data_IF_098064607951
#
_entry.id   IF_098064607951
#
_cell.length_a   1.000
_cell.length_b   1.000
_cell.length_c   1.000
_cell.angle_alpha   90.00
_cell.angle_beta   90.00
_cell.angle_gamma   90.00
#
_symmetry.space_group_name_H-M   'P 1'
#
loop_
_entity.id
_entity.type
_entity.pdbx_description
1 polymer ?
#
# COMPACT_ATOMS: atom_id res chain seq x y z
N UNK A 1 24.82 -24.78 -4.21
CA UNK A 1 23.10 -23.33 -4.97
C UNK A 1 23.68 -23.82 -6.50
N UNK A 2 22.57 -23.57 -7.25
CA UNK A 2 22.91 -23.91 -8.52
C UNK A 2 23.17 -21.70 -8.59
N UNK A 3 24.14 -21.63 -9.95
CA UNK A 3 23.93 -20.16 -9.83
C UNK A 3 23.16 -19.67 -10.47
N UNK A 4 22.99 -18.28 -9.62
CA UNK A 4 20.92 -17.59 -10.19
C UNK A 4 21.57 -16.72 -11.34
N UNK A 5 20.37 -17.29 -12.54
CA UNK A 5 20.29 -16.14 -13.65
C UNK A 5 20.00 -15.08 -13.05
N UNK A 6 20.81 -13.74 -13.35
CA UNK A 6 20.54 -12.51 -13.49
C UNK A 6 19.99 -11.86 -14.49
N UNK A 7 19.08 -11.07 -14.63
CA UNK A 7 19.30 -10.07 -15.98
C UNK A 7 19.85 -8.97 -15.45
N UNK A 8 20.14 -8.44 -16.34
CA UNK A 8 21.24 -7.53 -16.45
C UNK A 8 20.69 -5.88 -17.70
N UNK A 9 19.42 -5.40 -16.91
CA UNK A 9 18.57 -4.56 -18.15
C UNK A 9 19.33 -2.95 -17.97
N UNK A 10 18.89 -2.57 -19.37
CA UNK A 10 19.29 -1.22 -19.14
C UNK A 10 19.19 -0.30 -20.69
N UNK A 11 19.36 1.04 -20.96
CA UNK A 11 19.64 1.70 -22.14
C UNK A 11 20.89 1.69 -22.83
N UNK A 12 20.73 0.62 -23.25
CA UNK A 12 22.27 -0.23 -23.76
C UNK A 12 23.15 0.94 -24.60
N UNK A 13 22.52 1.77 -25.51
CA UNK A 13 22.77 2.80 -26.70
C UNK A 13 23.65 3.94 -25.74
N UNK A 14 23.13 4.34 -24.53
CA UNK A 14 23.75 5.22 -23.73
C UNK A 14 24.57 4.67 -22.51
N UNK A 15 23.93 3.60 -21.86
CA UNK A 15 25.17 3.07 -20.57
C UNK A 15 25.48 1.27 -21.23
N UNK A 16 25.78 1.31 -22.43
CA UNK A 16 26.22 -0.46 -22.40
C UNK A 16 27.48 -0.61 -21.92
N UNK A 17 28.21 0.30 -21.75
CA UNK A 17 29.65 0.45 -20.66
C UNK A 17 29.51 -0.18 -19.42
N UNK A 18 28.46 0.74 -18.84
CA UNK A 18 28.22 0.02 -17.43
C UNK A 18 27.48 -1.54 -17.22
N UNK A 19 26.71 -1.32 -18.46
CA UNK A 19 25.74 -2.64 -17.86
C UNK A 19 27.07 -3.73 -18.22
N UNK A 20 27.83 -3.70 -19.32
CA UNK A 20 28.90 -4.53 -19.62
C UNK A 20 29.33 -5.34 -18.35
N UNK A 21 29.67 -3.74 -17.12
CA UNK A 21 30.31 -3.82 -16.30
C UNK A 21 30.17 -4.70 -15.34
N UNK A 22 28.42 -3.90 -15.19
CA UNK A 22 27.75 -5.05 -13.75
C UNK A 22 27.44 -6.48 -14.53
N UNK A 23 27.10 -7.29 -15.47
CA UNK A 23 27.51 -8.21 -16.22
C UNK A 23 28.59 -9.04 -15.34
N UNK A 24 29.55 -8.52 -15.97
CA UNK A 24 31.10 -9.04 -15.48
C UNK A 24 31.48 -9.26 -13.98
N UNK A 25 30.79 -8.19 -13.07
CA UNK A 25 30.90 -8.41 -11.98
C UNK A 25 29.69 -9.15 -11.29
N UNK A 26 28.77 -9.90 -11.98
CA UNK A 26 27.57 -10.29 -11.69
C UNK A 26 28.35 -11.92 -11.80
N UNK A 27 28.86 -12.31 -12.58
CA UNK A 27 29.66 -13.33 -13.20
C UNK A 27 30.73 -13.48 -12.15
N UNK A 28 31.28 -13.30 -11.46
CA UNK A 28 32.57 -12.81 -10.68
C UNK A 28 32.16 -12.81 -9.29
N UNK A 29 31.14 -12.67 -9.11
CA UNK A 29 30.27 -13.07 -8.00
C UNK A 29 29.55 -14.15 -7.55
N UNK A 30 29.35 -15.05 -8.64
CA UNK A 30 28.94 -16.42 -8.96
C UNK A 30 27.38 -16.43 -9.62
N UNK A 31 27.16 -15.11 -9.99
CA UNK A 31 25.68 -15.25 -10.93
C UNK A 31 25.74 -15.58 -12.37
N UNK A 32 24.64 -15.88 -13.04
CA UNK A 32 25.02 -16.04 -14.52
C UNK A 32 24.25 -14.97 -15.00
N UNK A 33 25.05 -13.72 -15.73
CA UNK A 33 24.24 -12.74 -16.61
C UNK A 33 23.63 -12.98 -17.25
N UNK A 34 22.48 -12.28 -17.94
CA UNK A 34 21.75 -12.06 -19.03
C UNK A 34 21.47 -10.39 -19.18
N UNK A 35 22.11 -10.16 -20.49
CA UNK A 35 21.92 -8.54 -20.68
C UNK A 35 20.71 -8.10 -21.32
N UNK A 36 19.75 -7.71 -21.09
CA UNK A 36 18.48 -7.51 -21.87
C UNK A 36 18.25 -5.56 -22.34
N UNK A 37 18.28 -5.52 -23.32
CA UNK A 37 18.39 -4.25 -24.12
C UNK A 37 17.25 -3.48 -23.92
N UNK A 38 17.29 -2.38 -23.49
CA UNK A 38 16.15 -1.39 -22.92
C UNK A 38 16.34 -0.12 -23.95
N UNK A 39 17.10 0.22 -24.77
CA UNK A 39 17.45 1.02 -25.97
C UNK A 39 16.14 2.03 -26.39
N UNK A 40 16.44 3.18 -26.44
CA UNK A 40 15.31 4.18 -27.29
C UNK A 40 15.62 4.71 -28.77
N UNK A 41 17.08 4.71 -28.74
CA UNK A 41 17.58 5.36 -30.38
C UNK A 41 18.12 4.41 -31.21
N UNK A 42 18.85 3.03 -31.00
CA UNK A 42 19.25 2.25 -32.31
C UNK A 42 19.44 0.65 -31.28
N UNK A 43 19.39 -0.07 -31.57
CA UNK A 43 19.51 -1.75 -31.01
C UNK A 43 20.99 -1.78 -31.10
N UNK A 44 21.48 -1.92 -30.07
CA UNK A 44 22.96 -2.51 -30.52
C UNK A 44 23.46 -3.18 -30.70
N UNK A 45 23.07 -4.58 -30.63
CA UNK A 45 23.04 -6.09 -31.76
C UNK A 45 24.53 -6.83 -30.82
N UNK A 46 24.47 -6.79 -29.43
CA UNK A 46 25.34 -7.85 -28.69
C UNK A 46 24.29 -7.85 -27.13
N UNK A 47 23.38 -7.54 -27.20
CA UNK A 47 22.60 -7.98 -25.85
C UNK A 47 22.39 -9.42 -25.94
N UNK A 48 21.78 -9.98 -24.93
CA UNK A 48 21.43 -11.40 -24.85
C UNK A 48 19.68 -11.62 -25.06
N UNK A 49 19.23 -10.82 -24.90
CA UNK A 49 18.20 -10.03 -25.35
C UNK A 49 17.82 -8.68 -25.70
N UNK A 50 17.84 -8.94 -27.12
CA UNK A 50 17.76 -7.80 -27.98
C UNK A 50 16.58 -7.14 -27.89
N UNK A 51 16.39 -5.62 -28.69
CA UNK A 51 15.47 -4.55 -28.17
C UNK A 51 13.99 -5.52 -29.29
N UNK A 52 14.54 -6.31 -30.45
CA UNK A 52 13.76 -6.72 -30.85
C UNK A 52 13.00 -7.89 -30.68
N UNK A 53 13.46 -8.30 -29.18
CA UNK A 53 12.74 -9.84 -28.86
C UNK A 53 12.27 -8.76 -27.41
N UNK A 54 13.02 -7.79 -27.18
CA UNK A 54 11.88 -7.35 -26.32
C UNK A 54 10.38 -6.29 -26.75
N UNK A 55 10.66 -6.00 -27.79
CA UNK A 55 9.29 -5.50 -28.47
C UNK A 55 8.73 -6.68 -29.22
N UNK A 56 8.96 -8.27 -29.37
CA UNK A 56 8.08 -9.29 -29.85
C UNK A 56 6.64 -9.53 -29.35
N UNK A 57 6.47 -9.24 -27.84
CA UNK A 57 5.61 -9.69 -27.58
C UNK A 57 4.06 -8.63 -27.69
N UNK A 58 4.83 -7.29 -27.99
CA UNK A 58 4.16 -6.64 -28.32
C UNK A 58 3.27 -5.80 -29.87
N UNK A 59 3.64 -6.93 -30.55
CA UNK A 59 4.19 -6.77 -32.25
C UNK A 59 4.58 -5.99 -32.57
N UNK A 60 5.04 -4.91 -31.50
CA UNK A 60 6.11 -3.79 -32.75
C UNK A 60 7.43 -4.09 -32.95
N UNK A 61 7.92 -3.36 -33.70
CA UNK A 61 9.53 -3.55 -34.09
C UNK A 61 10.10 -2.24 -34.30
N UNK A 62 11.63 -2.46 -33.65
CA UNK A 62 12.14 -1.33 -33.22
C UNK A 62 12.39 -0.14 -34.12
N UNK A 63 12.08 -0.72 -35.79
CA UNK A 63 12.50 1.29 -36.51
C UNK A 63 11.25 1.86 -36.57
N UNK A 64 9.85 1.36 -35.64
CA UNK A 64 8.64 2.17 -35.65
C UNK A 64 9.50 3.18 -34.31
N UNK A 65 10.16 2.46 -33.41
CA UNK A 65 10.33 2.92 -31.89
C UNK A 65 11.11 4.65 -31.92
N UNK A 66 11.83 4.26 -33.28
CA UNK A 66 13.42 5.31 -33.05
C UNK A 66 12.48 6.51 -34.10
N UNK A 67 11.52 6.27 -34.52
CA UNK A 67 10.79 7.55 -35.34
C UNK A 67 9.71 8.27 -34.00
N UNK A 68 9.66 7.99 -32.44
CA UNK A 68 8.77 8.33 -32.22
C UNK A 68 9.05 9.94 -31.29
N UNK A 69 8.95 10.54 -30.54
CA UNK A 69 9.26 11.14 -29.82
C UNK A 69 9.85 10.45 -28.55
N UNK A 70 10.52 10.70 -27.51
CA UNK A 70 11.30 10.27 -26.43
C UNK A 70 10.26 9.26 -25.62
N UNK A 71 9.43 10.11 -24.81
CA UNK A 71 7.95 9.62 -23.94
C UNK A 71 7.60 8.54 -24.61
N UNK A 72 7.44 8.94 -26.25
CA UNK A 72 6.39 7.37 -26.45
C UNK A 72 6.88 6.49 -27.00
N UNK A 73 8.31 6.16 -27.56
CA UNK A 73 9.05 5.30 -27.13
C UNK A 73 10.05 4.89 -25.72
N UNK A 74 9.41 5.79 -24.83
CA UNK A 74 9.54 4.96 -23.47
C UNK A 74 8.60 3.91 -23.24
N UNK A 75 7.66 4.51 -23.35
CA UNK A 75 6.13 3.68 -22.81
C UNK A 75 6.02 2.35 -23.64
N UNK A 76 6.18 2.27 -25.27
CA UNK A 76 6.56 1.33 -25.70
C UNK A 76 7.34 0.15 -25.53
N UNK A 77 9.13 0.99 -25.15
CA UNK A 77 9.61 0.02 -24.82
C UNK A 77 9.10 -0.76 -23.32
N UNK A 78 8.90 -0.24 -22.55
CA UNK A 78 8.09 -0.33 -20.84
C UNK A 78 7.29 -1.38 -21.06
N UNK A 79 6.12 -1.28 -22.03
CA UNK A 79 4.93 -2.30 -22.20
C UNK A 79 5.70 -4.23 -22.70
N UNK A 80 6.88 -3.60 -23.72
CA UNK A 80 7.57 -4.95 -23.89
C UNK A 80 8.40 -5.48 -22.76
N UNK A 81 9.00 -4.33 -22.49
CA UNK A 81 9.93 -5.27 -20.90
C UNK A 81 9.26 -5.56 -20.18
N UNK A 82 7.97 -5.25 -19.79
CA UNK A 82 7.10 -6.00 -18.59
C UNK A 82 6.78 -7.12 -19.26
N UNK A 83 6.28 -7.23 -20.52
CA UNK A 83 5.66 -8.59 -21.13
C UNK A 83 7.02 -9.66 -21.04
N UNK A 84 8.31 -9.42 -21.45
CA UNK A 84 9.42 -10.13 -21.61
C UNK A 84 9.82 -10.53 -20.20
N UNK A 85 9.58 -9.60 -19.30
CA UNK A 85 10.54 -9.75 -18.35
C UNK A 85 9.88 -11.26 -17.43
N UNK A 86 8.29 -11.01 -17.58
CA UNK A 86 7.36 -12.01 -16.52
C UNK A 86 7.25 -13.38 -17.76
N UNK A 87 7.54 -13.54 -18.81
CA UNK A 87 7.36 -14.40 -19.48
C UNK A 87 9.05 -15.47 -19.05
N UNK A 88 10.03 -14.11 -19.13
CA UNK A 88 11.13 -15.25 -18.96
C UNK A 88 11.47 -15.47 -17.22
N UNK A 89 10.25 -15.27 -16.50
CA UNK A 89 10.25 -15.59 -14.86
C UNK A 89 9.56 -16.77 -15.19
N UNK A 90 8.09 -16.52 -15.93
CA UNK A 90 7.66 -18.22 -15.88
C UNK A 90 8.48 -19.37 -16.36
N UNK A 91 9.40 -18.81 -17.34
CA UNK A 91 10.17 -20.11 -18.01
C UNK A 91 11.35 -20.18 -16.90
N UNK A 92 11.07 -20.03 -15.58
CA UNK A 92 12.16 -20.24 -14.85
C UNK A 92 14.15 -19.60 -14.75
N UNK A 93 14.14 -18.54 -15.52
CA UNK A 93 14.86 -17.76 -16.70
C UNK A 93 15.23 -16.35 -15.58
N UNK A 94 14.71 -16.38 -14.51
CA UNK A 94 14.83 -15.07 -13.57
C UNK A 94 15.04 -15.54 -12.23
N UNK A 95 16.34 -15.04 -11.84
CA UNK A 95 16.55 -15.47 -10.12
C UNK A 95 16.85 -14.16 -9.47
N UNK A 96 16.85 -13.17 -10.30
CA UNK A 96 17.20 -11.77 -9.85
C UNK A 96 17.32 -10.31 -11.37
N UNK A 97 17.20 -9.16 -10.93
CA UNK A 97 17.15 -8.10 -11.92
C UNK A 97 17.78 -6.96 -11.45
N UNK A 98 18.99 -6.36 -11.84
CA UNK A 98 19.68 -5.37 -12.00
C UNK A 98 19.77 -4.50 -13.70
N UNK A 99 19.50 -3.62 -12.56
CA UNK A 99 19.65 -2.13 -14.01
C UNK A 99 20.45 -0.63 -13.29
N UNK A 100 20.76 -0.02 -13.94
CA UNK A 100 21.81 1.06 -14.01
C UNK A 100 21.42 2.27 -15.12
N UNK A 101 21.03 3.38 -14.70
CA UNK A 101 20.33 4.07 -15.49
C UNK A 101 20.15 5.86 -14.50
N UNK A 102 20.00 6.86 -15.78
CA UNK A 102 19.16 8.42 -14.83
C UNK A 102 17.61 8.10 -15.16
N UNK A 103 16.82 9.40 -14.66
CA UNK A 103 15.32 9.50 -14.65
C UNK A 103 14.73 8.17 -15.48
N UNK A 104 15.13 8.36 -17.55
CA UNK A 104 14.38 7.12 -18.37
C UNK A 104 14.54 5.89 -18.30
N UNK A 105 15.78 5.64 -17.82
CA UNK A 105 16.12 4.33 -17.51
C UNK A 105 15.43 3.79 -16.53
N UNK A 106 15.35 4.33 -15.24
CA UNK A 106 14.78 4.04 -13.81
C UNK A 106 13.39 4.31 -13.97
N UNK A 107 12.49 5.26 -15.29
CA UNK A 107 11.09 4.67 -15.86
C UNK A 107 10.91 3.43 -15.56
N UNK A 108 11.74 2.90 -16.81
CA UNK A 108 11.16 2.07 -17.74
C UNK A 108 11.88 0.49 -16.86
N UNK A 109 12.79 0.90 -16.49
CA UNK A 109 13.40 -0.83 -15.61
C UNK A 109 12.68 -0.75 -14.24
N UNK A 110 12.48 -0.08 -13.39
CA UNK A 110 11.48 -0.47 -12.01
C UNK A 110 10.07 -0.18 -12.67
N UNK A 111 9.44 -0.14 -13.74
CA UNK A 111 8.14 -0.69 -14.39
C UNK A 111 8.22 -1.79 -14.40
N UNK A 112 9.09 -2.64 -15.19
CA UNK A 112 9.51 -3.82 -15.86
C UNK A 112 9.72 -4.46 -14.25
N UNK A 113 10.63 -3.93 -13.16
CA UNK A 113 10.62 -4.72 -12.08
C UNK A 113 9.69 -5.08 -11.43
N UNK A 114 8.47 -4.12 -11.30
CA UNK A 114 7.74 -4.32 -10.22
C UNK A 114 6.38 -5.20 -10.87
N UNK A 115 6.39 -5.41 -12.54
CA UNK A 115 5.71 -6.72 -12.76
C UNK A 115 6.11 -8.16 -12.07
N UNK A 116 7.32 -8.20 -11.58
CA UNK A 116 7.88 -9.51 -11.23
C UNK A 116 7.13 -9.88 -9.72
N UNK A 117 6.73 -10.85 -9.36
CA UNK A 117 6.48 -11.06 -7.66
C UNK A 117 7.06 -10.76 -6.68
N UNK A 118 6.62 -10.39 -5.40
CA UNK A 118 7.13 -10.00 -4.50
C UNK A 118 8.29 -11.17 -4.24
N UNK A 119 9.53 -10.83 -3.71
CA UNK A 119 10.53 -11.90 -3.17
C UNK A 119 11.30 -12.09 -4.46
N UNK A 120 11.01 -12.00 -6.11
CA UNK A 120 11.90 -12.03 -6.85
C UNK A 120 12.88 -10.87 -6.43
N UNK A 121 13.96 -11.14 -6.20
CA UNK A 121 15.37 -10.23 -6.35
C UNK A 121 15.26 -8.73 -7.19
N UNK A 122 15.36 -7.87 -7.02
CA UNK A 122 14.97 -6.36 -7.68
C UNK A 122 16.07 -5.13 -7.28
N UNK A 123 16.89 -4.88 -8.23
CA UNK A 123 18.11 -3.44 -7.83
C UNK A 123 18.11 -2.74 -8.99
N UNK A 124 17.94 -1.39 -8.44
CA UNK A 124 18.37 -0.43 -9.46
C UNK A 124 18.97 0.52 -9.22
N UNK A 125 19.77 0.76 -9.51
CA UNK A 125 20.71 1.89 -9.40
C UNK A 125 20.39 3.34 -10.42
N UNK A 126 20.02 4.43 -9.58
CA UNK A 126 19.36 5.27 -10.13
C UNK A 126 19.83 6.68 -9.74
N UNK A 127 20.06 7.79 -10.60
CA UNK A 127 20.49 8.85 -9.95
C UNK A 127 18.92 9.47 -9.29
N UNK A 128 17.91 9.21 -9.32
CA UNK A 128 16.96 9.83 -8.62
C UNK A 128 16.75 9.22 -7.38
N UNK A 129 17.62 8.06 -6.98
CA UNK A 129 17.40 7.69 -5.44
C UNK A 129 18.03 8.56 -4.39
N UNK A 130 18.29 9.74 -4.71
CA UNK A 130 18.13 10.68 -4.01
C UNK A 130 17.30 11.62 -4.07
N UNK A 131 16.31 11.18 -3.97
CA UNK A 131 14.73 12.02 -3.69
C UNK A 131 13.49 11.41 -3.74
N UNK A 132 12.42 11.64 -4.65
CA UNK A 132 10.96 10.93 -4.12
C UNK A 132 11.02 9.72 -5.27
N UNK A 133 11.28 8.76 -4.23
CA UNK A 133 11.26 7.31 -4.95
C UNK A 133 10.07 6.32 -4.91
N UNK A 134 9.22 6.51 -4.41
CA UNK A 134 7.44 6.13 -4.10
C UNK A 134 7.06 6.10 -5.79
N UNK A 135 7.26 7.22 -6.71
CA UNK A 135 6.80 6.65 -8.26
C UNK A 135 7.60 5.38 -8.74
N UNK A 136 8.50 4.91 -8.11
CA UNK A 136 9.78 3.91 -8.68
C UNK A 136 9.19 2.53 -8.33
N UNK A 137 9.17 2.76 -6.84
CA UNK A 137 8.97 1.52 -5.73
C UNK A 137 7.95 1.38 -5.66
N UNK A 138 6.93 2.08 -5.86
CA UNK A 138 5.31 1.89 -5.64
C UNK A 138 5.22 0.68 -4.61
N UNK A 139 4.43 -0.51 -4.63
CA UNK A 139 4.07 -0.96 -3.40
C UNK A 139 4.82 -2.51 -3.57
N UNK A 140 6.00 -2.03 -4.31
CA UNK A 140 7.02 -3.54 -4.48
C UNK A 140 8.34 -3.73 -3.64
N UNK A 141 8.97 -4.59 -3.47
CA UNK A 141 10.09 -4.90 -2.77
C UNK A 141 11.39 -4.50 -3.74
N UNK A 142 11.20 -3.15 -3.95
CA UNK A 142 12.25 -2.95 -5.11
C UNK A 142 13.43 -2.07 -4.30
N UNK A 143 14.66 -2.51 -4.26
CA UNK A 143 15.45 -1.53 -3.79
C UNK A 143 15.96 -0.92 -5.02
N UNK A 144 16.58 0.34 -4.34
CA UNK A 144 16.85 1.71 -4.96
C UNK A 144 18.33 1.80 -4.39
N UNK A 145 19.36 2.14 -5.31
CA UNK A 145 20.73 2.60 -4.91
C UNK A 145 21.24 4.01 -6.04
N UNK A 146 22.14 4.84 -5.07
CA UNK A 146 22.11 5.65 -5.66
C UNK A 146 23.48 5.43 -6.20
N UNK A 147 24.13 5.65 -7.46
CA UNK A 147 25.05 5.48 -8.34
C UNK A 147 26.09 6.80 -8.35
N UNK A 148 26.42 7.81 -7.01
CA UNK A 148 26.67 9.25 -7.60
C UNK A 148 26.98 9.82 -8.68
N UNK A 149 27.27 8.84 -9.68
CA UNK A 149 27.51 9.41 -10.86
C UNK A 149 26.51 8.81 -12.01
N UNK A 150 26.38 9.86 -13.09
CA UNK A 150 25.39 9.31 -14.13
C UNK A 150 25.76 8.58 -15.24
N UNK A 151 27.25 8.98 -15.22
CA UNK A 151 28.03 8.33 -16.71
C UNK A 151 29.20 8.04 -16.36
N UNK A 152 30.26 6.91 -17.26
CA UNK A 152 31.40 6.94 -16.70
C UNK A 152 31.60 5.87 -15.93
N UNK A 153 32.76 4.60 -16.49
CA UNK A 153 33.25 4.23 -15.50
C UNK A 153 34.67 4.17 -14.79
N UNK A 154 34.73 5.08 -13.84
CA UNK A 154 35.77 5.53 -13.11
C UNK A 154 36.38 4.75 -11.67
N UNK A 155 37.07 5.24 -10.92
CA UNK A 155 37.61 4.60 -9.67
C UNK A 155 36.29 4.40 -8.55
N UNK A 156 35.28 5.09 -8.85
CA UNK A 156 34.00 5.42 -7.84
C UNK A 156 32.77 4.58 -8.06
N UNK A 157 32.56 4.80 -9.52
CA UNK A 157 31.53 4.42 -10.06
C UNK A 157 31.67 2.57 -10.22
N UNK A 158 33.40 2.07 -10.76
CA UNK A 158 33.45 0.82 -10.38
C UNK A 158 33.05 0.06 -9.39
N UNK A 159 33.41 1.08 -8.31
CA UNK A 159 33.59 0.21 -6.54
C UNK A 159 31.90 0.29 -6.27
N UNK A 160 31.12 1.19 -6.79
CA UNK A 160 29.64 1.37 -6.68
C UNK A 160 29.13 -0.07 -7.34
N UNK A 161 29.22 -0.04 -8.57
CA UNK A 161 28.94 -1.32 -9.59
C UNK A 161 29.23 -2.47 -9.32
N UNK A 162 30.34 -2.67 -8.48
CA UNK A 162 30.69 -4.05 -7.87
C UNK A 162 30.00 -4.57 -6.74
N UNK A 163 30.12 -3.95 -6.09
CA UNK A 163 29.40 -4.26 -4.59
C UNK A 163 27.65 -4.10 -4.70
N UNK A 164 27.04 -3.39 -5.83
CA UNK A 164 25.62 -3.88 -6.31
C UNK A 164 25.32 -4.73 -6.74
N UNK A 165 26.30 -5.79 -8.41
CA UNK A 165 26.43 -6.78 -8.85
C UNK A 165 26.60 -7.90 -7.89
N UNK A 166 27.72 -8.04 -6.95
CA UNK A 166 27.52 -8.63 -5.89
C UNK A 166 26.24 -8.59 -4.83
N UNK A 167 25.76 -7.71 -4.58
CA UNK A 167 24.55 -7.29 -3.58
C UNK A 167 23.12 -8.56 -4.27
N UNK A 168 22.55 -8.39 -5.88
CA UNK A 168 21.96 -8.81 -6.31
C UNK A 168 22.07 -10.43 -6.11
N UNK A 169 23.93 -10.77 -6.82
CA UNK A 169 23.61 -12.45 -6.85
C UNK A 169 23.69 -12.81 -5.11
N UNK A 170 23.78 -12.00 -4.15
CA UNK A 170 23.47 -11.73 -2.73
C UNK A 170 22.66 -12.51 -2.50
N UNK A 171 21.36 -11.13 -2.59
CA UNK A 171 20.30 -11.79 -2.61
C UNK A 171 19.24 -12.71 -3.46
N UNK A 172 19.88 -13.12 -4.89
CA UNK A 172 19.14 -14.09 -5.67
C UNK A 172 20.09 -15.80 -5.22
N UNK A 173 21.03 -15.53 -4.32
CA UNK A 173 21.42 -16.91 -3.82
C UNK A 173 20.62 -17.18 -2.23
N UNK A 174 19.85 -16.06 -1.52
CA UNK A 174 19.72 -16.14 -0.36
C UNK A 174 18.63 -17.58 0.04
N UNK A 175 19.67 -18.68 1.06
CA UNK A 175 18.90 -19.79 1.42
C UNK A 175 16.99 -19.71 1.21
N UNK A 176 16.43 -20.67 0.67
CA UNK A 176 15.32 -21.04 0.70
C UNK A 176 14.74 -20.53 2.30
N UNK A 177 13.74 -19.81 2.53
CA UNK A 177 12.95 -19.98 3.82
C UNK A 177 12.58 -21.40 4.06
N UNK A 178 12.15 -21.82 5.55
CA UNK A 178 11.76 -23.09 5.73
C UNK A 178 10.57 -22.77 5.84
N UNK A 179 9.26 -23.72 4.98
CA UNK A 179 8.33 -23.70 4.66
C UNK A 179 7.65 -23.65 6.16
N UNK A 180 7.60 -22.73 6.96
CA UNK A 180 6.15 -22.68 8.13
C UNK A 180 5.15 -23.27 7.89
N UNK A 181 4.33 -24.07 8.96
CA UNK A 181 2.98 -23.84 8.31
C UNK A 181 2.02 -22.58 7.69
N UNK A 182 1.94 -23.08 6.52
CA UNK A 182 1.02 -22.08 6.07
C UNK A 182 -0.46 -22.09 6.37
N UNK A 183 -0.14 -21.06 7.56
CA UNK A 183 -1.55 -20.15 8.21
C UNK A 183 -2.09 -19.32 6.88
N UNK A 184 -3.46 -19.70 6.64
CA UNK A 184 -4.17 -18.30 6.03
C UNK A 184 -3.67 -17.00 6.27
N UNK A 185 -3.04 -16.10 5.89
CA UNK A 185 -3.04 -14.47 5.80
C UNK A 185 -4.60 -13.95 6.36
N UNK A 186 -4.70 -12.59 7.42
CA UNK A 186 -5.60 -12.00 7.56
C UNK A 186 -4.62 -10.50 7.13
N UNK A 187 -5.15 -9.87 6.27
CA UNK A 187 -4.80 -8.02 6.20
C UNK A 187 -5.65 -7.44 7.32
N UNK A 188 -4.72 -6.60 8.09
CA UNK A 188 -5.20 -5.47 8.84
C UNK A 188 -4.50 -3.94 9.04
N UNK A 189 -5.18 -3.02 8.75
CA UNK A 189 -5.12 -1.65 8.60
C UNK A 189 -4.79 -0.93 9.99
N UNK A 190 -4.02 -0.63 9.70
CA UNK A 190 -3.64 0.65 11.21
C UNK A 190 -3.30 2.12 11.12
N UNK A 191 -3.69 2.68 12.12
CA UNK A 191 -2.59 3.90 12.20
C UNK A 191 -2.27 3.89 13.73
N UNK A 192 -1.64 5.03 13.94
CA UNK A 192 -1.06 5.49 16.03
C UNK A 192 -1.98 5.51 16.76
N UNK A 193 -3.55 6.23 15.66
CA UNK A 193 -4.48 6.31 16.58
C UNK A 193 -5.58 5.20 17.05
N UNK A 194 -5.47 4.40 16.45
CA UNK A 194 -6.11 3.01 16.44
C UNK A 194 -4.85 1.75 16.57
N UNK A 195 -3.77 2.25 17.07
CA UNK A 195 -2.74 1.00 17.75
C UNK A 195 -3.52 -0.79 18.76
N UNK A 196 -4.17 0.38 19.54
CA UNK A 196 -4.17 -0.84 20.68
C UNK A 196 -5.73 -1.47 20.00
N UNK A 197 -6.86 -0.72 19.28
CA UNK A 197 -7.91 -1.78 18.65
C UNK A 197 -7.07 -3.04 17.59
N UNK A 198 -5.86 -2.51 17.08
CA UNK A 198 -5.13 -3.37 15.91
C UNK A 198 -4.51 -4.56 16.59
N UNK A 199 -3.32 -3.97 17.45
CA UNK A 199 -2.68 -4.74 18.05
C UNK A 199 -3.51 -6.26 18.84
N UNK A 200 -4.66 -5.75 19.79
CA UNK A 200 -5.38 -6.74 20.01
C UNK A 200 -5.81 -7.65 19.44
N UNK A 201 -6.68 -6.98 17.89
CA UNK A 201 -7.43 -7.80 16.82
C UNK A 201 -6.09 -8.64 16.10
N UNK A 202 -4.96 -8.38 15.91
CA UNK A 202 -3.86 -8.87 15.31
C UNK A 202 -3.82 -10.49 16.70
N UNK A 203 -3.50 -9.83 17.47
CA UNK A 203 -3.19 -10.79 18.81
C UNK A 203 -4.67 -12.20 18.85
N UNK A 204 -6.00 -11.77 18.66
CA UNK A 204 -6.88 -12.82 18.53
C UNK A 204 -6.75 -13.87 17.37
N UNK A 205 -6.41 -13.19 16.09
CA UNK A 205 -6.44 -13.78 15.21
C UNK A 205 -5.31 -14.78 14.93
N UNK A 206 -4.23 -14.33 15.85
CA UNK A 206 -2.85 -15.56 15.45
C UNK A 206 -3.58 -16.72 16.76
N UNK A 207 -3.76 -16.26 17.92
CA UNK A 207 -4.40 -17.24 19.02
C UNK A 207 -5.50 -18.46 18.12
N UNK A 208 -6.00 -18.16 16.94
CA UNK A 208 -6.83 -18.18 16.51
C UNK A 208 -6.27 -19.21 15.13
N UNK A 209 -4.98 -19.30 15.05
CA UNK A 209 -4.07 -19.91 14.19
C UNK A 209 -4.37 -19.16 12.56
N UNK A 210 -4.26 -17.98 12.57
CA UNK A 210 -3.93 -17.01 11.53
C UNK A 210 -2.30 -16.69 11.53
N UNK A 211 -2.14 -16.19 10.47
CA UNK A 211 -1.12 -15.00 10.36
C UNK A 211 -1.76 -14.00 9.92
N UNK A 212 -1.26 -12.41 10.40
CA UNK A 212 -1.70 -10.99 10.39
C UNK A 212 -0.63 -10.38 9.38
N UNK A 213 -0.87 -9.77 8.47
CA UNK A 213 -0.10 -9.20 7.88
C UNK A 213 -0.87 -7.34 8.62
N UNK A 214 -0.29 -6.47 9.13
CA UNK A 214 -0.58 -5.10 9.74
C UNK A 214 -0.08 -4.09 8.49
N UNK A 215 -0.80 -3.12 8.04
CA UNK A 215 -0.43 -2.32 6.80
C UNK A 215 -0.80 -0.82 8.00
N UNK A 216 0.25 -0.16 7.67
CA UNK A 216 0.24 1.52 8.29
C UNK A 216 -0.24 2.33 7.33
N UNK A 217 -1.90 2.64 7.34
CA UNK A 217 -2.48 4.04 7.01
C UNK A 217 -2.05 5.38 6.22
N UNK A 218 -0.91 4.87 5.22
CA UNK A 218 0.11 6.02 5.02
C UNK A 218 -0.58 6.21 3.05
N UNK A 219 -1.08 5.62 2.55
CA UNK A 219 -1.16 5.44 1.17
C UNK A 219 -0.85 4.51 0.49
N UNK A 220 0.86 4.46 0.76
CA UNK A 220 1.32 2.98 0.51
C UNK A 220 0.83 1.69 0.80
N UNK A 221 0.63 1.65 2.49
CA UNK A 221 -0.13 0.56 3.61
C UNK A 221 -1.36 -0.04 2.22
N UNK A 222 -1.57 1.25 2.24
CA UNK A 222 -3.34 0.54 1.85
C UNK A 222 -3.33 -0.07 0.20
N UNK A 223 -2.39 0.75 -0.66
CA UNK A 223 -2.34 0.33 -2.22
C UNK A 223 -1.73 -1.14 -2.20
N UNK A 224 -0.17 -1.43 -0.81
CA UNK A 224 0.03 -2.69 -0.60
C UNK A 224 -1.10 -3.71 -0.17
N UNK A 225 -1.98 -3.48 0.65
CA UNK A 225 -2.96 -4.00 0.81
C UNK A 225 -4.08 -4.43 -0.39
N UNK A 226 -4.08 -3.87 -0.76
CA UNK A 226 -5.26 -3.92 -2.34
C UNK A 226 -4.38 -5.29 -3.32
N UNK A 227 -3.46 -4.54 -3.35
CA UNK A 227 -2.56 -5.74 -4.33
C UNK A 227 -2.01 -7.00 -3.80
N UNK A 228 -2.16 -7.25 -2.23
CA UNK A 228 -1.59 -8.57 -1.60
C UNK A 228 -3.06 -9.26 -1.97
N UNK A 229 -4.61 -8.44 -1.48
CA UNK A 229 -5.98 -9.12 -1.81
C UNK A 229 -6.24 -9.75 -3.29
N UNK A 230 -5.50 -8.34 -4.06
CA UNK A 230 -6.07 -8.75 -5.84
C UNK A 230 -5.02 -10.14 -6.25
N UNK A 231 -3.58 -9.99 -5.77
CA UNK A 231 -3.12 -11.09 -5.73
C UNK A 231 -3.17 -12.82 -5.08
N UNK A 232 -4.30 -12.97 -3.92
CA UNK A 232 -4.71 -13.64 -3.46
C UNK A 232 -4.35 -14.28 -2.11
N UNK A 233 -2.98 -13.82 -2.07
CA UNK A 233 -2.58 -13.48 -0.47
C UNK A 233 -3.95 -13.64 0.82
N UNK A 234 -4.26 -12.43 0.92
CA UNK A 234 -5.36 -12.51 1.68
C UNK A 234 -6.54 -13.09 1.67
N UNK A 235 -7.28 -13.70 2.99
CA UNK A 235 -8.48 -14.55 2.89
C UNK A 235 -9.30 -13.84 4.02
N UNK A 236 -9.29 -12.89 4.20
CA UNK A 236 -10.19 -12.31 5.51
C UNK A 236 -9.26 -11.21 5.77
N UNK A 237 -10.29 -9.69 6.12
CA UNK A 237 -10.00 -8.47 6.14
C UNK A 237 -10.16 -7.41 7.69
N UNK A 238 -9.62 -7.48 8.39
CA UNK A 238 -9.79 -6.87 9.49
C UNK A 238 -9.25 -5.32 9.21
N UNK A 239 -10.42 -4.01 8.37
CA UNK A 239 -10.10 -3.19 7.76
C UNK A 239 -10.60 -2.07 9.11
N UNK A 240 -9.97 -2.17 10.08
CA UNK A 240 -10.02 -1.35 11.07
C UNK A 240 -9.84 0.01 11.22
N UNK A 241 -9.04 0.44 10.16
CA UNK A 241 -8.27 2.09 10.24
C UNK A 241 -8.37 1.72 8.69
N UNK A 242 -9.43 3.52 8.40
CA UNK A 242 -9.42 3.39 6.99
C UNK A 242 -9.78 4.87 6.55
N UNK A 243 -8.88 5.68 7.50
CA UNK A 243 -8.28 6.92 7.02
C UNK A 243 -7.98 7.50 5.83
N UNK A 244 -7.05 6.37 4.68
CA UNK A 244 -6.81 6.79 3.62
C UNK A 244 -8.17 7.28 2.76
N UNK A 245 -9.32 6.55 2.62
CA UNK A 245 -10.27 6.95 2.39
C UNK A 245 -10.74 8.34 2.81
N UNK A 246 -10.71 9.19 3.40
CA UNK A 246 -10.97 10.32 3.75
C UNK A 246 -9.44 11.25 2.66
N UNK A 247 -8.09 10.40 2.77
CA UNK A 247 -7.18 11.03 2.08
C UNK A 247 -7.51 11.05 0.46
N UNK A 248 -8.06 9.75 -0.03
CA UNK A 248 -8.71 10.25 -1.42
C UNK A 248 -9.75 11.08 -1.42
N UNK A 249 -11.09 11.47 -0.51
CA UNK A 249 -11.95 12.28 -0.90
C UNK A 249 -11.48 13.68 -0.65
N UNK A 250 -10.78 13.89 -0.28
CA UNK A 250 -10.34 15.26 -0.11
C UNK A 250 -8.64 15.52 -0.72
N UNK A 251 -8.57 14.72 -1.26
CA UNK A 251 -7.15 14.74 -2.52
C UNK A 251 -5.57 15.24 -1.59
N UNK A 252 -5.63 14.70 -0.12
CA UNK A 252 -4.14 14.71 0.85
C UNK A 252 -3.35 14.01 0.38
N UNK A 253 -2.33 14.61 -0.68
CA UNK A 253 -1.54 13.66 -1.30
C UNK A 253 -0.78 12.92 -0.56
N UNK A 254 -0.15 13.11 0.73
CA UNK A 254 0.81 12.80 1.74
C UNK A 254 0.19 11.11 2.11
N UNK A 255 -1.16 10.66 1.62
CA UNK A 255 -1.77 9.66 2.19
C UNK A 255 -2.52 8.93 1.26
N UNK A 256 -2.74 9.41 -0.10
CA UNK A 256 -3.72 9.01 -1.06
C UNK A 256 -3.05 7.55 -1.07
N UNK A 257 -4.16 6.55 -1.38
CA UNK A 257 -4.22 4.84 -1.25
C UNK A 257 -4.92 4.95 -2.87
N UNK A 258 -5.40 5.76 -3.86
CA UNK A 258 -5.87 5.79 -4.54
C UNK A 258 -7.19 5.00 -4.60
N UNK A 259 -7.90 4.80 -5.75
CA UNK A 259 -9.21 4.43 -6.20
C UNK A 259 -9.84 2.89 -5.88
N UNK A 260 -8.98 2.25 -5.27
CA UNK A 260 -8.79 0.43 -5.15
C UNK A 260 -9.29 0.35 -4.03
N UNK A 261 -8.76 1.56 -3.04
CA UNK A 261 -8.69 1.49 -1.45
C UNK A 261 -10.03 1.40 -0.67
N UNK A 262 -10.64 -0.02 -0.13
CA UNK A 262 -11.43 -0.28 0.57
C UNK A 262 -12.37 -1.07 -0.56
N UNK A 263 -12.33 -1.14 -2.00
CA UNK A 263 -13.00 -2.35 -2.70
C UNK A 263 -12.77 -3.31 -3.56
N UNK A 264 -10.78 -3.54 -2.91
CA UNK A 264 -10.81 -5.07 -3.90
C UNK A 264 -11.10 -6.24 -3.15
N UNK A 265 -10.99 -6.29 -1.28
CA UNK A 265 -11.66 -7.19 -1.13
C UNK A 265 -13.59 -7.19 -1.01
N UNK A 266 -14.15 -6.11 -1.08
CA UNK A 266 -15.34 -5.98 -1.69
C UNK A 266 -15.33 -6.95 -3.07
N UNK A 267 -14.88 -6.41 -4.03
CA UNK A 267 -14.99 -7.14 -5.31
C UNK A 267 -14.49 -8.54 -5.52
N UNK A 268 -13.73 -8.93 -4.32
CA UNK A 268 -12.69 -9.90 -4.55
C UNK A 268 -13.79 -11.42 -3.68
N UNK A 269 -14.62 -10.98 -3.38
CA UNK A 269 -15.56 -11.86 -2.41
C UNK A 269 -14.95 -12.37 -0.92
N UNK A 270 -13.83 -11.46 -0.34
CA UNK A 270 -13.16 -11.65 0.55
C UNK A 270 -13.90 -11.06 2.04
N UNK A 271 -14.36 -11.89 3.04
CA UNK A 271 -14.47 -11.30 4.43
C UNK A 271 -14.32 -10.55 5.02
N UNK A 272 -14.93 -9.37 5.52
CA UNK A 272 -13.94 -8.51 5.61
C UNK A 272 -14.87 -7.91 6.94
N UNK A 273 -14.60 -7.20 8.19
CA UNK A 273 -15.10 -6.56 9.09
C UNK A 273 -14.35 -4.63 8.99
N UNK A 274 -15.36 -3.84 8.90
CA UNK A 274 -14.96 -2.75 8.51
C UNK A 274 -14.94 -1.35 9.72
N UNK A 275 -14.50 -0.88 9.58
CA UNK A 275 -14.48 0.39 10.70
C UNK A 275 -14.07 1.52 9.86
N UNK A 276 -14.18 2.81 10.82
CA UNK A 276 -13.76 4.25 10.57
C UNK A 276 -12.42 4.67 10.99
N UNK A 277 -11.44 3.77 11.67
CA UNK A 277 -10.42 4.30 12.45
C UNK A 277 -9.75 5.10 12.04
N UNK A 278 -9.52 6.44 12.76
CA UNK A 278 -8.70 7.33 12.19
C UNK A 278 -9.03 8.11 10.62
N UNK A 279 -10.14 8.48 10.16
CA UNK A 279 -10.69 9.03 9.19
C UNK A 279 -11.16 10.25 9.42
N UNK A 280 -11.62 10.45 10.58
CA UNK A 280 -11.65 12.15 11.27
C UNK A 280 -10.27 12.90 10.81
N UNK A 281 -9.62 12.60 10.64
CA UNK A 281 -8.01 13.25 10.27
C UNK A 281 -7.97 13.33 9.03
N UNK A 282 -7.47 14.80 8.07
CA UNK A 282 -6.84 14.66 6.74
C UNK A 282 -4.55 14.84 7.28
N UNK A 283 -4.21 14.48 6.73
CA UNK A 283 -2.70 14.84 6.73
C UNK A 283 -1.91 15.33 6.11
N UNK A 284 -1.08 15.60 6.38
CA UNK A 284 -0.15 16.47 5.73
C UNK A 284 1.77 16.38 6.66
N UNK A 285 2.65 16.77 5.32
CA UNK A 285 4.01 16.68 5.77
C UNK A 285 4.14 17.79 6.19
N UNK A 286 4.00 17.76 7.83
CA UNK A 286 4.26 19.03 8.82
C UNK A 286 3.21 19.94 8.25
N UNK A 287 3.54 21.35 8.67
CA UNK A 287 2.54 22.40 8.77
C UNK A 287 2.83 23.13 7.31
N UNK A 288 3.58 23.23 6.85
CA UNK A 288 3.79 24.35 6.12
C UNK A 288 3.32 23.53 4.53
N UNK A 289 3.16 22.50 5.02
CA UNK A 289 2.32 21.31 3.61
C UNK A 289 0.68 21.58 3.61
N UNK A 290 0.50 22.36 4.63
CA UNK A 290 -1.20 22.22 4.67
C UNK A 290 -1.54 23.66 3.97
N UNK A 291 -2.68 23.62 2.96
CA UNK A 291 -3.17 24.20 2.23
C UNK A 291 -3.44 25.87 3.04
N UNK A 292 -3.65 26.93 2.06
CA UNK A 292 -3.74 27.83 2.70
C UNK A 292 -5.42 28.21 3.53
N UNK A 293 -6.00 27.31 2.97
CA UNK A 293 -7.79 27.27 2.86
C UNK A 293 -8.03 26.88 4.20
N UNK A 294 -7.20 25.73 4.50
CA UNK A 294 -7.67 24.92 5.50
C UNK A 294 -7.05 25.73 7.03
N UNK A 295 -5.81 26.40 6.50
CA UNK A 295 -5.21 27.24 7.78
C UNK A 295 -5.99 28.28 8.41
N UNK A 296 -6.74 29.24 7.20
CA UNK A 296 -7.59 29.91 7.18
C UNK A 296 -8.86 29.26 8.18
N UNK A 297 -9.19 27.98 8.09
CA UNK A 297 -10.85 27.48 9.03
C UNK A 297 -9.45 26.80 10.26
N UNK A 298 -8.93 26.82 10.46
CA UNK A 298 -7.96 26.60 11.91
C UNK A 298 -8.15 27.89 12.66
N UNK A 299 -7.53 28.77 11.92
CA UNK A 299 -7.42 30.04 12.56
C UNK A 299 -8.87 30.75 12.69
N UNK A 300 -10.23 30.22 12.41
CA UNK A 300 -11.15 30.84 12.24
C UNK A 300 -11.99 30.42 13.60
N UNK A 301 -10.82 28.78 13.91
CA UNK A 301 -11.62 27.78 14.16
C UNK A 301 -12.91 26.97 14.42
N UNK A 302 -13.03 27.03 12.62
CA UNK A 302 -13.90 25.62 11.93
C UNK A 302 -13.26 24.55 12.26
N UNK A 303 -11.34 24.45 12.29
CA UNK A 303 -11.32 23.31 12.27
C UNK A 303 -9.86 22.98 13.68
N UNK A 304 -9.69 22.04 14.29
CA UNK A 304 -8.69 21.82 15.22
C UNK A 304 -7.55 20.99 13.98
N UNK A 305 -6.17 21.48 14.72
CA UNK A 305 -5.07 21.02 14.24
C UNK A 305 -4.30 20.86 15.19
N UNK A 306 -4.18 19.01 15.02
CA UNK A 306 -3.76 17.78 15.68
C UNK A 306 -1.77 18.21 15.42
N UNK A 307 -0.91 18.66 16.08
CA UNK A 307 0.54 18.15 15.74
C UNK A 307 1.21 17.39 16.38
N UNK A 308 1.02 16.56 15.38
CA UNK A 308 1.07 15.35 16.31
C UNK A 308 2.93 14.76 16.16
N UNK A 309 3.75 15.34 15.10
CA UNK A 309 5.27 15.25 15.42
C UNK A 309 5.89 16.39 14.65
N UNK A 310 6.88 16.58 14.75
CA UNK A 310 7.69 17.66 13.82
C UNK A 310 7.46 17.54 12.10
N UNK A 311 7.24 16.45 11.86
CA UNK A 311 7.06 16.19 10.18
C UNK A 311 5.55 15.69 9.60
N UNK A 312 4.53 15.23 10.80
CA UNK A 312 3.20 15.34 10.43
C UNK A 312 2.59 16.22 11.51
N UNK A 313 1.13 16.56 10.27
CA UNK A 313 0.46 17.78 11.32
C UNK A 313 -1.10 17.19 10.62
N UNK A 314 -2.23 16.90 11.77
CA UNK A 314 -3.07 16.31 11.19
C UNK A 314 -4.70 17.12 11.38
N UNK A 315 -5.44 17.26 10.32
CA UNK A 315 -6.47 18.68 10.27
C UNK A 315 -7.47 17.80 10.66
N UNK A 316 -8.58 18.22 11.46
CA UNK A 316 -9.79 17.44 11.47
C UNK A 316 -10.84 17.98 10.47
N UNK A 317 -11.65 16.92 10.18
CA UNK A 317 -12.43 17.16 8.95
C UNK A 317 -13.86 17.05 9.68
N UNK A 318 -14.48 18.39 9.00
CA UNK A 318 -15.41 18.71 9.88
C UNK A 318 -17.07 18.12 9.48
N UNK A 319 -18.14 18.25 10.00
CA UNK A 319 -19.00 17.38 10.34
C UNK A 319 -19.73 17.31 8.74
N UNK A 320 -19.47 18.27 7.40
CA UNK A 320 -20.11 18.07 6.42
C UNK A 320 -19.01 17.61 5.14
N UNK A 321 -18.01 17.53 5.83
CA UNK A 321 -16.71 16.53 5.37
C UNK A 321 -17.07 14.78 5.51
N UNK A 322 -17.33 15.00 7.05
CA UNK A 322 -17.74 13.39 7.71
C UNK A 322 -18.69 12.37 6.80
N UNK A 323 -20.01 13.39 6.10
CA UNK A 323 -21.32 13.08 5.45
C UNK A 323 -20.41 12.75 4.44
N UNK A 324 -19.81 13.52 3.39
CA UNK A 324 -18.67 13.07 2.00
C UNK A 324 -17.99 12.05 2.48
N UNK A 325 -17.41 11.59 3.15
CA UNK A 325 -16.39 9.95 3.77
C UNK A 325 -17.42 9.26 3.75
N UNK A 326 -18.90 9.43 4.21
CA UNK A 326 -19.20 8.09 4.65
C UNK A 326 -20.03 7.78 3.18
N UNK A 327 -20.46 8.73 2.54
CA UNK A 327 -21.10 8.35 1.06
C UNK A 327 -20.09 7.96 0.27
N UNK A 328 -18.14 7.90 0.50
CA UNK A 328 -17.38 7.13 -0.33
C UNK A 328 -17.25 5.85 0.21
N UNK A 329 -17.21 5.89 1.44
CA UNK A 329 -17.18 5.00 2.09
C UNK A 329 -18.34 3.81 1.92
N UNK A 330 -19.61 3.94 1.68
CA UNK A 330 -20.80 3.19 1.13
C UNK A 330 -20.54 2.88 0.10
N UNK A 331 -20.30 3.64 -1.25
CA UNK A 331 -19.62 3.52 -2.25
C UNK A 331 -18.99 2.44 -2.48
N UNK A 332 -17.72 2.40 -1.87
CA UNK A 332 -17.13 1.76 -1.69
C UNK A 332 -16.72 0.22 -1.16
N UNK A 333 -17.77 0.13 -0.58
CA UNK A 333 -18.17 -1.22 0.03
C UNK A 333 -19.63 -1.74 -0.55
N UNK A 334 -20.30 -1.29 -1.49
CA UNK A 334 -21.44 -1.59 -1.93
C UNK A 334 -21.42 -2.91 -2.85
N UNK A 335 -20.47 -2.97 -3.75
CA UNK A 335 -20.39 -4.13 -3.82
C UNK A 335 -19.92 -5.54 -3.76
N UNK A 336 -19.59 -5.57 -1.88
CA UNK A 336 -19.46 -6.50 -1.56
C UNK A 336 -20.39 -7.77 -1.97
N UNK A 337 -19.46 -8.76 -1.50
CA UNK A 337 -20.23 -10.10 -2.27
C UNK A 337 -20.36 -11.17 -1.12
N UNK A 338 -18.98 -11.33 -0.39
CA UNK A 338 -18.58 -11.85 0.88
C UNK A 338 -19.10 -11.43 2.18
N UNK A 339 -19.14 -11.94 3.55
CA UNK A 339 -19.95 -11.68 4.57
C UNK A 339 -19.06 -10.47 4.66
N UNK A 340 -19.76 -9.18 5.12
CA UNK A 340 -19.33 -8.09 5.50
C UNK A 340 -19.93 -6.90 6.34
N UNK A 341 -18.95 -6.89 8.02
CA UNK A 341 -19.49 -6.34 8.86
C UNK A 341 -18.94 -5.14 9.15
N UNK A 342 -19.70 -3.87 9.16
CA UNK A 342 -19.16 -2.45 9.32
C UNK A 342 -19.70 -2.11 11.02
N UNK A 343 -18.46 -2.28 11.66
CA UNK A 343 -18.65 -1.89 13.27
C UNK A 343 -18.32 -0.02 13.15
N UNK A 344 -19.25 0.36 13.74
CA UNK A 344 -19.51 1.96 14.02
C UNK A 344 -19.02 2.16 15.26
N UNK A 345 -17.77 2.43 15.78
CA UNK A 345 -17.90 2.98 17.61
C UNK A 345 -17.91 3.85 17.52
N UNK A 346 -19.30 3.95 18.62
CA UNK A 346 -20.01 5.38 18.86
C UNK A 346 -19.36 6.37 19.99
N UNK A 347 -18.43 5.94 20.66
CA UNK A 347 -17.65 6.94 21.25
C UNK A 347 -16.43 7.41 21.01
N UNK A 348 -16.23 7.27 19.76
CA UNK A 348 -14.67 7.77 19.35
C UNK A 348 -13.84 7.01 18.18
N UNK A 349 -13.85 7.56 17.30
CA UNK A 349 -13.03 6.82 15.61
C UNK A 349 -11.45 6.71 15.60
N UNK A 350 -11.02 7.09 17.02
CA UNK A 350 -9.68 7.55 17.01
C UNK A 350 -8.76 7.92 18.69
N UNK A 351 -7.55 7.84 19.18
CA UNK A 351 -7.52 8.30 20.25
C UNK A 351 -7.51 10.09 19.82
N UNK A 352 -7.62 10.36 18.57
CA UNK A 352 -7.88 12.07 18.93
C UNK A 352 -9.46 12.77 18.98
N UNK A 353 -10.38 10.99 19.13
CA UNK A 353 -11.82 11.74 18.60
C UNK A 353 -12.34 11.28 20.30
N UNK A 354 -12.08 11.70 21.61
CA UNK A 354 -12.26 10.88 22.46
C UNK A 354 -13.21 12.40 23.67
N UNK A 355 -14.05 11.97 24.48
CA UNK A 355 -14.57 13.07 25.19
C UNK A 355 -14.10 13.58 26.03
N UNK A 356 -12.77 12.56 26.66
CA UNK A 356 -11.54 12.86 27.70
C UNK A 356 -10.62 12.25 27.88
N UNK A 357 -9.13 12.51 28.33
CA UNK A 357 -8.31 11.97 27.99
C UNK A 357 -8.03 10.51 28.89
N UNK A 358 -7.51 9.43 28.04
CA UNK A 358 -7.18 8.72 28.10
C UNK A 358 -6.15 7.98 27.61
N UNK A 359 -4.85 7.45 28.50
CA UNK A 359 -3.91 7.37 27.82
C UNK A 359 -4.14 6.00 27.51
N UNK A 360 -4.62 4.75 27.92
CA UNK A 360 -4.71 3.57 27.29
C UNK A 360 -5.63 3.38 25.86
N UNK A 361 -6.72 4.81 25.58
CA UNK A 361 -7.08 4.81 24.60
C UNK A 361 -6.19 5.24 23.55
N UNK A 362 -4.98 6.25 23.59
CA UNK A 362 -4.23 6.83 22.58
C UNK A 362 -4.02 8.31 23.24
N UNK A 363 -4.96 8.81 23.91
CA UNK A 363 -4.67 10.48 24.48
C UNK A 363 -4.33 10.92 25.75
N UNK A 364 -3.47 11.50 25.14
CA UNK A 364 -2.53 12.24 26.45
C UNK A 364 -2.81 13.72 26.69
N UNK A 365 -3.86 14.40 25.73
CA UNK A 365 -4.12 15.73 26.33
C UNK A 365 -4.85 16.33 27.42
N UNK A 366 -5.14 17.79 27.97
CA UNK A 366 -5.83 18.04 29.04
C UNK A 366 -7.07 18.19 28.88
N UNK A 367 -8.13 17.74 27.88
CA UNK A 367 -9.32 17.63 27.94
C UNK A 367 -9.66 17.27 26.67
N UNK A 368 -11.03 17.20 26.04
CA UNK A 368 -10.74 16.35 25.08
C UNK A 368 -10.23 16.19 24.01
N UNK A 369 -10.44 15.12 23.16
CA UNK A 369 -9.74 14.24 21.81
C UNK A 369 -9.19 15.95 21.11
N UNK A 370 -8.34 15.91 20.41
CA UNK A 370 -8.34 17.58 19.00
C UNK A 370 -9.37 17.18 18.04
N UNK A 371 -9.96 16.05 17.74
CA UNK A 371 -11.42 16.03 17.21
C UNK A 371 -12.36 15.88 17.91
N UNK A 372 -12.52 15.53 19.09
CA UNK A 372 -14.14 15.73 19.90
C UNK A 372 -15.15 16.57 19.45
N UNK A 373 -16.08 16.00 18.84
CA UNK A 373 -17.15 16.85 19.21
C UNK A 373 -18.94 15.97 19.57
N UNK A 374 -19.29 16.22 20.54
CA UNK A 374 -20.65 15.73 20.89
C UNK A 374 -21.39 15.43 20.53
N UNK A 375 -22.07 14.01 20.79
CA UNK A 375 -23.45 14.05 20.04
C UNK A 375 -24.60 14.35 20.99
N UNK A 376 -25.46 13.93 19.86
CA UNK A 376 -26.37 14.05 21.01
C UNK A 376 -26.63 13.36 22.41
N UNK A 377 -26.27 12.35 22.42
CA UNK A 377 -25.80 12.05 23.17
C UNK A 377 -24.20 11.89 23.67
N UNK A 378 -24.02 13.09 24.56
CA UNK A 378 -22.87 13.40 25.03
C UNK A 378 -21.35 12.47 25.52
N UNK A 379 -21.67 10.78 25.48
CA UNK A 379 -20.77 10.28 25.24
C UNK A 379 -20.30 9.72 23.78
N UNK A 380 -21.56 10.00 23.21
CA UNK A 380 -20.98 9.54 21.56
C UNK A 380 -20.51 10.62 20.77
N UNK A 381 -19.46 10.32 19.86
CA UNK A 381 -19.02 11.18 18.82
C UNK A 381 -20.31 11.55 17.86
N UNK A 382 -20.46 13.14 17.46
CA UNK A 382 -21.35 13.04 16.63
C UNK A 382 -20.97 12.69 15.07
N UNK A 383 -19.28 12.66 14.61
CA UNK A 383 -19.37 11.78 13.67
C UNK A 383 -20.06 10.36 13.71
N UNK A 384 -19.94 9.44 14.71
CA UNK A 384 -20.34 8.25 14.38
C UNK A 384 -22.04 8.44 14.00
N UNK A 385 -23.04 9.44 14.96
CA UNK A 385 -24.07 9.97 14.33
C UNK A 385 -24.73 10.06 12.90
N UNK A 386 -23.59 11.33 12.38
CA UNK A 386 -23.88 11.17 10.72
C UNK A 386 -23.30 9.77 10.18
N UNK A 387 -22.07 9.23 10.55
CA UNK A 387 -22.19 7.92 9.67
C UNK A 387 -23.51 7.14 9.84
N UNK A 388 -24.02 6.77 10.85
CA UNK A 388 -25.39 6.31 11.21
C UNK A 388 -26.38 6.81 10.07
N UNK A 389 -25.88 8.09 10.06
CA UNK A 389 -27.57 9.00 9.29
C UNK A 389 -27.38 8.30 7.64
N UNK A 390 -26.16 8.78 7.52
CA UNK A 390 -25.87 8.50 5.45
C UNK A 390 -25.76 6.93 5.33
N UNK A 391 -25.34 5.47 6.03
CA UNK A 391 -25.25 4.54 6.53
C UNK A 391 -26.73 3.57 5.93
N UNK A 392 -27.51 4.49 6.47
CA UNK A 392 -28.82 4.26 6.43
C UNK A 392 -29.04 4.59 5.45
N UNK A 393 -29.17 5.69 4.74
CA UNK A 393 -29.41 6.45 3.34
C UNK A 393 -29.15 5.56 1.91
N UNK A 394 -27.58 5.44 2.44
CA UNK A 394 -26.97 4.98 0.71
C UNK A 394 -26.35 3.65 0.98
N UNK A 395 -26.09 3.37 2.18
CA UNK A 395 -25.97 1.37 1.79
C UNK A 395 -27.05 0.19 1.36
N UNK A 396 -26.50 0.07 0.37
CA UNK A 396 -27.71 -1.11 0.08
C UNK A 396 -27.77 -2.12 1.04
N UNK A 397 -29.27 -2.55 1.24
CA UNK A 397 -29.87 -3.26 1.79
C UNK A 397 -29.55 -5.22 1.21
N UNK A 398 -28.54 -5.30 1.60
CA UNK A 398 -28.01 -6.67 1.31
C UNK A 398 -27.73 -7.77 2.49
N UNK A 399 -28.13 -9.15 2.50
CA UNK A 399 -28.50 -9.78 3.45
C UNK A 399 -26.71 -10.53 4.20
N UNK A 400 -25.81 -10.23 3.17
CA UNK A 400 -24.24 -10.30 3.14
C UNK A 400 -23.43 -9.25 4.03
N UNK A 401 -24.66 -7.68 4.02
CA UNK A 401 -23.72 -6.88 4.42
C UNK A 401 -25.00 -6.43 5.79
N UNK A 402 -23.63 -6.66 6.82
CA UNK A 402 -24.57 -5.78 8.51
C UNK A 402 -23.49 -4.79 9.09
N UNK A 403 -24.40 -3.61 9.47
CA UNK A 403 -24.31 -2.67 10.48
C UNK A 403 -24.77 -2.97 11.92
N UNK A 404 -23.08 -3.05 12.31
CA UNK A 404 -23.17 -2.95 14.06
C UNK A 404 -22.94 -1.77 14.61
N UNK A 405 -23.56 -0.70 15.39
CA UNK A 405 -23.38 0.14 16.15
C UNK A 405 -23.13 -0.26 17.61
N UNK A 406 -21.73 0.26 17.85
CA UNK A 406 -21.27 -0.40 19.11
C UNK A 406 -21.17 0.86 20.09
N UNK A 407 -21.26 0.90 21.20
CA UNK A 407 -21.41 2.00 22.03
C UNK A 407 -19.44 1.40 23.09
N UNK A 408 -18.99 1.45 21.89
CA UNK A 408 -17.39 1.62 22.51
C UNK A 408 -16.74 2.81 21.78
N UNK A 409 -15.65 3.23 22.25
CA UNK A 409 -14.64 3.73 21.82
C UNK A 409 -14.10 3.00 20.85
N UNK A 410 -13.27 2.78 20.00
CA UNK A 410 -12.52 2.28 19.33
C UNK A 410 -11.62 1.08 19.52
N UNK A 411 -10.83 1.98 20.22
CA UNK A 411 -9.50 1.00 21.11
C UNK A 411 -10.08 0.72 22.34
N UNK A 412 -11.44 0.67 23.09
CA UNK A 412 -11.69 0.28 23.79
C UNK A 412 -11.40 -1.52 23.83
N UNK A 413 -11.21 -2.24 24.17
CA UNK A 413 -10.73 -3.82 24.23
C UNK A 413 -12.39 -4.79 23.69
N UNK A 414 -13.08 -4.22 24.32
CA UNK A 414 -14.32 -4.49 23.05
C UNK A 414 -14.92 -4.37 21.89
N UNK A 415 -14.57 -3.60 21.80
CA UNK A 415 -14.72 -2.96 19.92
C UNK A 415 -14.05 -3.73 19.28
N UNK A 416 -12.89 -3.77 19.78
CA UNK A 416 -11.32 -5.05 18.89
C UNK A 416 -12.03 -6.78 19.37
N UNK A 417 -12.57 -7.20 20.32
CA UNK A 417 -13.22 -8.53 20.68
C UNK A 417 -14.41 -8.79 19.72
N UNK A 418 -15.12 -7.99 19.40
CA UNK A 418 -16.24 -8.51 18.53
C UNK A 418 -15.62 -7.91 17.17
N UNK A 419 -14.83 -6.71 16.38
CA UNK A 419 -14.64 -7.30 15.23
C UNK A 419 -13.69 -8.44 15.03
N UNK A 420 -12.88 -8.52 16.25
CA UNK A 420 -11.98 -10.12 15.47
C UNK A 420 -12.92 -11.24 15.57
N UNK A 421 -13.90 -11.72 16.65
CA UNK A 421 -14.69 -12.17 17.01
C UNK A 421 -15.96 -12.75 15.33
N UNK A 422 -16.18 -11.47 15.05
CA UNK A 422 -16.90 -11.82 13.75
C UNK A 422 -15.82 -12.02 12.33
N UNK A 423 -15.02 -11.95 12.18
CA UNK A 423 -14.00 -12.34 11.02
C UNK A 423 -13.75 -13.49 11.23
N UNK A 424 -13.64 -14.37 12.72
CA UNK A 424 -13.25 -15.71 13.14
C UNK A 424 -14.93 -16.81 12.45
N UNK A 425 -15.81 -15.61 12.99
CA UNK A 425 -17.33 -16.51 12.60
C UNK A 425 -17.09 -16.51 11.06
N UNK A 426 -16.71 -15.50 10.42
CA UNK A 426 -16.80 -15.94 8.63
C UNK A 426 -16.05 -16.76 8.16
N UNK A 427 -14.71 -17.05 8.73
CA UNK A 427 -13.94 -17.41 8.34
C UNK A 427 -13.95 -18.90 8.28
N UNK A 428 -14.97 -19.13 9.64
CA UNK A 428 -15.22 -20.70 9.88
C UNK A 428 -16.88 -21.10 9.68
N UNK A 429 -17.30 -19.86 8.86
CA UNK A 429 -18.82 -19.91 7.99
C UNK A 429 -19.59 -19.86 9.22
N UNK A 430 -19.79 -19.89 10.65
CA UNK A 430 -20.48 -19.76 11.68
C UNK A 430 -21.43 -18.38 11.74
N UNK A 431 -20.52 -17.41 10.96
CA UNK A 431 -21.52 -15.86 11.13
C UNK A 431 -22.44 -15.53 10.85
N UNK A 432 -23.55 -15.37 11.46
CA UNK A 432 -25.00 -15.18 11.35
C UNK A 432 -25.34 -13.41 11.70
N UNK A 433 -26.18 -13.21 11.05
CA UNK A 433 -26.77 -11.78 10.85
C UNK A 433 -27.14 -11.21 12.38
N UNK A 434 -26.80 -10.54 13.05
CA UNK A 434 -27.21 -10.28 14.69
C UNK A 434 -25.90 -10.77 15.75
N UNK A 435 -24.91 -11.40 14.76
CA UNK A 435 -24.21 -12.32 16.19
C UNK A 435 -23.68 -11.11 16.75
N UNK A 436 -23.13 -10.94 18.23
CA UNK A 436 -22.87 -10.18 19.19
C UNK A 436 -24.06 -9.49 19.55
N UNK A 437 -25.40 -9.24 19.45
CA UNK A 437 -26.35 -8.65 19.49
C UNK A 437 -27.19 -8.77 21.45
N UNK A 438 -26.67 -9.73 21.70
CA UNK A 438 -26.95 -10.02 23.05
C UNK A 438 -25.87 -9.14 24.06
N UNK A 439 -24.64 -8.68 23.73
CA UNK A 439 -23.80 -7.79 24.25
C UNK A 439 -24.46 -6.63 24.61
N UNK A 440 -24.95 -5.83 25.56
CA UNK A 440 -25.81 -4.55 25.89
C UNK A 440 -25.09 -3.09 25.20
N UNK A 441 -24.10 -3.62 24.70
CA UNK A 441 -23.24 -2.60 24.07
C UNK A 441 -23.39 -2.20 22.74
N UNK A 442 -23.95 -3.78 21.63
CA UNK A 442 -23.95 -3.91 20.72
C UNK A 442 -25.26 -3.96 20.23
N UNK A 443 -25.91 -3.29 18.87
CA UNK A 443 -26.83 -3.52 18.17
C UNK A 443 -26.71 -3.16 16.57
N UNK A 444 -27.85 -3.57 16.24
CA UNK A 444 -27.82 -3.11 14.42
C UNK A 444 -28.44 -1.97 13.93
N UNK A 445 -28.10 -1.68 12.86
CA UNK A 445 -28.40 -0.36 12.34
C UNK A 445 -30.03 -1.36 11.61
N UNK A 446 -31.00 -0.34 12.00
CA UNK A 446 -32.08 -0.62 11.01
C UNK A 446 -32.40 0.07 9.60
#
# INVERSE_FOLDING_TARGET
>A
MKAPNIIVAGILNTKGENIKYIAKQVEAAGGIPHIMELSLGEECGWADIPLHEVLWPTGKRPEKLFKLERAQACEFVTEGAVKTIVRLYEEGKVQGVISVGGSMGTSIACTMMRALPIGVPKMMLSTDASGEVGVHIGTRDLCMLYPIAETGLNRITRRILTYAASGIVGMASAPEVEETENKPLIGCMMFGVTTPCVLRAQKHMEENGYEVMVNHCTGAGGQSMEEMIEEGHIVGMLDLTTEEVTADVFDTYYQRSGPMRLRTAAKKGIPQVVSVGGSELMLFEGISDIPEKLMLEIQRGVRKLYNHNPSVACVAITLEETRAFAKEFCSRLAPATAPTVICIPMRGWGGCDIASPDLALGWSGEGPGATWIPGHNPLHSRRSEIMLEVLQEELPHKDNIEVLVIDKHINEPEFSDVASEILTEMLSGTWKRGSHTELSYVSVLK
#
